data_IF_128818892699
#
_entry.id   IF_128818892699
#
_cell.length_a   1.000
_cell.length_b   1.000
_cell.length_c   1.000
_cell.angle_alpha   90.00
_cell.angle_beta   90.00
_cell.angle_gamma   90.00
#
_symmetry.space_group_name_H-M   'P 1'
#
loop_
_entity.id
_entity.type
_entity.pdbx_description
1 polymer ?
#
# COMPACT_ATOMS: atom_id res chain seq x y z
N UNK A 1 0.05 -2.53 -9.73
CA UNK A 1 0.22 -1.39 -10.70
C UNK A 1 -1.16 -1.55 -11.40
N UNK A 2 -1.08 -2.44 -12.43
CA UNK A 2 -2.51 -2.50 -13.24
C UNK A 2 -3.88 -2.55 -12.29
N UNK A 3 -4.34 -3.32 -11.44
CA UNK A 3 -5.38 -3.17 -10.36
C UNK A 3 -5.65 -1.85 -10.41
N UNK A 4 -4.52 -1.04 -10.08
CA UNK A 4 -5.21 0.40 -9.12
C UNK A 4 -5.43 1.02 -10.62
N UNK A 5 -4.96 0.98 -11.71
CA UNK A 5 -5.65 1.62 -13.05
C UNK A 5 -6.95 1.47 -13.17
N UNK A 6 -7.43 -0.35 -13.68
CA UNK A 6 -8.58 -0.32 -14.04
C UNK A 6 -9.59 0.10 -12.54
N UNK A 7 -9.10 -0.26 -11.42
CA UNK A 7 -10.49 0.88 -10.58
C UNK A 7 -10.18 2.47 -10.38
N UNK A 8 -9.67 3.19 -11.52
CA UNK A 8 -9.88 4.41 -11.78
C UNK A 8 -9.25 5.39 -10.62
N UNK A 9 -7.82 4.54 -10.61
CA UNK A 9 -6.80 5.27 -10.10
C UNK A 9 -5.96 5.64 -11.40
N UNK A 10 -5.20 7.34 -11.62
CA UNK A 10 -4.02 7.79 -12.18
C UNK A 10 -3.09 7.60 -11.50
N UNK A 11 -2.02 5.89 -11.42
CA UNK A 11 -1.08 6.11 -10.77
C UNK A 11 0.34 6.59 -11.90
N UNK A 12 1.20 7.01 -11.27
CA UNK A 12 2.76 7.51 -11.74
C UNK A 12 3.51 6.48 -10.85
N UNK A 13 4.38 5.40 -11.70
CA UNK A 13 5.13 5.01 -11.47
C UNK A 13 6.84 5.25 -11.72
N UNK A 14 7.32 5.34 -10.35
CA UNK A 14 9.12 5.77 -10.20
C UNK A 14 9.66 4.73 -9.65
N UNK A 15 10.68 4.28 -10.27
CA UNK A 15 11.56 3.40 -9.93
C UNK A 15 12.95 3.88 -9.15
N UNK A 16 13.11 3.46 -8.30
CA UNK A 16 13.80 3.97 -6.90
C UNK A 16 14.52 3.01 -6.58
N UNK A 17 15.98 4.07 -6.77
CA UNK A 17 17.43 2.85 -6.24
C UNK A 17 17.22 2.20 -4.84
N UNK A 18 17.27 2.83 -4.23
CA UNK A 18 16.74 1.96 -2.81
C UNK A 18 15.64 2.69 -2.51
N UNK A 19 15.03 1.24 -2.36
CA UNK A 19 13.48 1.55 -1.46
C UNK A 19 12.82 1.78 -0.38
N UNK A 20 14.47 1.23 0.90
CA UNK A 20 14.58 1.38 1.84
C UNK A 20 14.80 3.17 2.12
N UNK A 21 15.39 2.95 1.60
CA UNK A 21 15.66 4.68 1.93
C UNK A 21 14.97 5.58 1.79
N UNK A 22 13.58 5.23 0.71
CA UNK A 22 12.69 6.26 -0.07
C UNK A 22 11.25 5.58 0.76
N UNK A 23 11.34 4.83 1.93
CA UNK A 23 10.54 4.56 2.55
C UNK A 23 10.41 5.16 4.24
N UNK A 24 12.30 5.56 4.49
CA UNK A 24 12.57 6.08 5.77
C UNK A 24 12.39 7.74 5.16
N UNK A 25 13.23 7.92 4.28
CA UNK A 25 12.07 9.75 3.85
C UNK A 25 10.54 9.77 4.40
N UNK A 26 9.91 9.21 3.90
CA UNK A 26 8.48 8.79 4.10
C UNK A 26 7.66 8.73 5.28
N UNK A 27 9.10 8.36 6.45
CA UNK A 27 8.57 8.28 7.54
C UNK A 27 7.46 6.84 7.92
N UNK A 28 7.82 5.98 7.00
CA UNK A 28 7.09 4.64 6.85
C UNK A 28 7.86 3.67 8.18
N UNK A 29 7.28 3.27 9.24
CA UNK A 29 7.70 2.12 10.03
C UNK A 29 8.13 1.06 9.29
N UNK A 30 9.32 0.57 9.96
CA UNK A 30 10.05 -0.27 9.65
C UNK A 30 9.77 -1.88 9.57
N UNK A 31 8.96 -2.08 10.29
CA UNK A 31 7.88 -2.92 10.84
C UNK A 31 6.45 -3.14 9.31
N UNK A 32 6.31 -2.16 8.67
CA UNK A 32 5.39 -2.37 7.61
C UNK A 32 6.46 -2.04 6.72
N UNK A 33 6.71 -2.15 5.95
CA UNK A 33 7.36 -1.60 4.69
C UNK A 33 7.48 -2.99 3.97
N UNK A 34 6.63 -2.52 2.83
CA UNK A 34 6.53 -3.90 1.69
C UNK A 34 7.55 -3.64 0.57
N UNK A 35 7.16 -4.56 -0.58
CA UNK A 35 8.49 -3.95 -1.72
C UNK A 35 8.01 -3.19 -2.49
N UNK A 36 6.94 -2.62 -1.91
CA UNK A 36 6.91 -1.24 -2.94
C UNK A 36 5.98 -0.13 -2.18
N UNK A 37 5.96 1.14 -2.45
CA UNK A 37 5.61 2.15 -1.32
C UNK A 37 4.07 2.61 -2.88
N UNK A 38 3.33 3.17 -2.43
CA UNK A 38 2.42 4.29 -2.92
C UNK A 38 1.88 5.98 -2.37
N UNK A 39 1.63 6.79 -2.82
CA UNK A 39 1.36 7.70 -2.52
C UNK A 39 0.28 8.00 -2.69
N UNK A 40 -1.27 8.13 -2.38
CA UNK A 40 -2.17 8.95 -2.44
C UNK A 40 -2.56 10.25 -2.14
N UNK A 41 -2.71 11.51 -2.46
CA UNK A 41 -2.22 12.72 -2.02
C UNK A 41 -1.43 12.97 -0.86
N UNK A 42 -2.15 12.74 0.56
CA UNK A 42 -1.23 13.15 1.81
C UNK A 42 -1.16 11.35 2.64
N UNK A 43 -1.58 10.20 1.94
CA UNK A 43 -1.82 9.47 2.64
C UNK A 43 -0.37 8.49 1.81
N UNK A 44 -0.23 7.17 3.04
CA UNK A 44 0.76 6.38 2.26
C UNK A 44 -0.01 5.02 2.27
N UNK A 45 0.64 4.35 1.26
CA UNK A 45 -0.30 2.86 0.92
C UNK A 45 1.06 1.89 0.82
N UNK A 46 1.39 1.24 1.66
CA UNK A 46 2.12 -0.34 1.65
C UNK A 46 1.75 -1.38 1.59
N UNK A 47 2.24 -2.00 0.13
CA UNK A 47 2.35 -3.51 -0.07
C UNK A 47 0.79 -3.29 -0.98
N UNK A 48 0.48 -4.64 -0.95
CA UNK A 48 -0.64 -4.80 -1.70
C UNK A 48 -2.51 -4.80 -1.28
N UNK A 49 -2.70 -3.15 -1.33
CA UNK A 49 -3.69 -2.61 -0.82
C UNK A 49 -4.44 -2.78 -1.43
N UNK A 50 -5.80 -3.53 -1.52
CA UNK A 50 -6.94 -3.93 -2.36
C UNK A 50 -7.67 -1.83 -2.45
N UNK A 51 -8.09 -2.08 -3.95
CA UNK A 51 -8.43 -1.04 -4.61
C UNK A 51 -9.62 -0.26 -3.65
N UNK A 52 -10.34 -1.68 -3.20
CA UNK A 52 -12.06 -1.07 -2.72
C UNK A 52 -11.50 -0.68 -1.06
N UNK A 53 -10.33 -1.18 -0.46
CA UNK A 53 -10.30 -0.99 0.52
C UNK A 53 -9.07 0.73 0.60
N UNK A 54 -8.58 0.99 -0.39
CA UNK A 54 -7.69 2.06 -0.45
C UNK A 54 -9.28 3.34 -0.80
N UNK A 55 -9.94 2.98 -1.57
CA UNK A 55 -11.25 3.60 -1.69
C UNK A 55 -11.89 4.21 -0.38
N UNK A 56 -12.24 2.99 0.26
CA UNK A 56 -13.09 3.11 1.78
C UNK A 56 -12.16 4.34 2.84
N UNK A 57 -10.76 4.27 2.71
CA UNK A 57 -10.21 4.25 3.44
C UNK A 57 -9.88 6.59 3.47
N UNK A 58 -9.41 6.68 1.83
CA UNK A 58 -9.82 7.68 1.74
C UNK A 58 -11.45 8.18 1.65
N UNK A 59 -12.26 7.91 1.38
CA UNK A 59 -13.54 7.98 1.56
C UNK A 59 -13.64 8.36 3.45
N UNK A 60 -13.05 7.54 4.70
CA UNK A 60 -12.92 7.43 5.71
C UNK A 60 -12.36 8.81 5.96
N UNK A 61 -11.16 9.09 5.24
CA UNK A 61 -10.62 10.47 5.97
C UNK A 61 -10.22 9.95 7.42
N UNK A 62 -10.04 9.30 8.11
CA UNK A 62 -9.31 8.70 9.75
C UNK A 62 -9.15 9.12 10.42
N UNK A 63 -7.55 10.26 9.55
CA UNK A 63 -6.60 11.19 10.21
C UNK A 63 -5.76 10.16 10.35
N UNK A 64 -5.13 9.12 10.03
CA UNK A 64 -3.68 8.24 10.04
C UNK A 64 -2.99 8.49 8.87
N UNK A 65 -1.88 8.33 9.17
CA UNK A 65 -0.72 8.67 7.47
C UNK A 65 -0.72 7.60 6.93
N UNK A 66 -1.17 6.46 6.93
CA UNK A 66 -1.67 5.62 5.78
C UNK A 66 -2.19 4.21 6.34
N UNK A 67 -2.00 3.39 4.96
CA UNK A 67 -2.90 2.07 4.90
C UNK A 67 -1.68 0.79 4.54
N UNK A 68 -1.67 0.05 4.99
CA UNK A 68 -0.64 -1.38 4.55
C UNK A 68 -1.28 -2.85 4.58
N UNK A 69 -0.80 -3.59 3.98
CA UNK A 69 -0.84 -4.77 3.75
C UNK A 69 0.78 -5.45 4.10
N UNK A 70 0.97 -5.77 5.20
CA UNK A 70 2.28 -6.04 5.53
C UNK A 70 2.78 -7.52 4.99
N UNK A 71 4.27 -7.51 4.71
CA UNK A 71 5.06 -8.66 4.23
C UNK A 71 4.20 -9.11 2.51
N UNK A 72 4.47 -10.58 1.98
CA UNK A 72 4.27 -10.95 1.01
C UNK A 72 3.67 -12.71 0.84
N UNK A 73 2.15 -11.71 1.03
CA UNK A 73 0.97 -13.31 1.04
C UNK A 73 0.51 -13.44 -0.18
N UNK A 74 0.13 -15.09 -0.22
CA UNK A 74 -0.58 -15.46 -1.70
C UNK A 74 -1.64 -14.70 -1.56
N UNK A 75 -2.74 -14.20 -2.96
CA UNK A 75 -3.58 -13.83 -2.70
C UNK A 75 -4.24 -12.58 -2.99
N UNK A 76 -3.25 -11.15 -2.74
CA UNK A 76 -3.54 -10.04 -2.95
C UNK A 76 -3.11 -9.80 -4.68
N UNK A 77 -4.14 -8.60 -5.04
CA UNK A 77 -3.68 -8.10 -6.59
C UNK A 77 -2.56 -8.11 -6.88
N UNK A 78 -2.24 -8.99 -8.19
CA UNK A 78 -0.83 -9.11 -9.15
C UNK A 78 0.42 -10.41 -7.96
N UNK A 79 -0.54 -11.03 -6.93
CA UNK A 79 -0.24 -12.72 -6.41
C UNK A 79 -0.84 -13.78 -6.64
N UNK A 80 -1.92 -13.37 -7.87
CA UNK A 80 -3.17 -14.71 -7.70
C UNK A 80 -2.62 -15.80 -7.77
N UNK A 81 -2.46 -16.77 -6.77
CA UNK A 81 -2.19 -18.07 -6.46
C UNK A 81 -4.40 -18.85 -6.09
N UNK A 82 -3.72 -20.17 -6.24
CA UNK A 82 -5.05 -20.88 -5.84
C UNK A 82 -5.91 -20.95 -4.47
N UNK A 83 -5.40 -20.48 -3.55
CA UNK A 83 -5.68 -20.18 -2.28
C UNK A 83 -5.62 -18.90 -1.67
N UNK A 84 -6.36 -18.83 -1.51
CA UNK A 84 -6.34 -16.86 -0.74
C UNK A 84 -6.05 -17.16 0.55
N UNK A 85 -5.27 -16.37 0.88
CA UNK A 85 -4.17 -17.01 2.70
C UNK A 85 -4.95 -15.80 2.96
N UNK A 86 -5.89 -15.44 4.48
CA UNK A 86 -6.01 -14.30 4.97
C UNK A 86 -4.81 -13.64 5.11
N UNK A 87 -5.23 -12.36 4.94
CA UNK A 87 -4.27 -11.05 5.56
C UNK A 87 -4.81 -10.31 6.10
N UNK A 88 -4.12 -9.14 7.58
CA UNK A 88 -4.85 -8.05 7.78
C UNK A 88 -4.22 -6.82 7.36
N UNK A 89 -5.28 -5.79 7.31
CA UNK A 89 -5.28 -4.77 6.85
C UNK A 89 -4.97 -3.66 7.59
N UNK A 90 -3.95 -2.96 7.65
CA UNK A 90 -3.59 -2.06 8.92
C UNK A 90 -3.56 -0.71 8.29
N UNK A 91 -3.71 0.09 9.61
CA UNK A 91 -3.58 1.39 9.68
C UNK A 91 -2.48 2.32 10.02
N UNK A 92 -1.37 3.22 9.82
CA UNK A 92 -0.40 3.25 10.97
C UNK A 92 -0.16 5.15 10.39
N UNK A 93 -0.02 5.64 11.45
CA UNK A 93 0.96 7.17 11.51
C UNK A 93 1.92 7.21 11.20
N UNK A 94 2.71 8.42 11.06
CA UNK A 94 4.01 8.91 10.31
C UNK A 94 4.88 9.00 11.91
N UNK A 95 6.05 8.47 11.72
CA UNK A 95 7.04 8.07 12.91
C UNK A 95 7.74 9.91 12.46
#
# INVERSE_FOLDING_TARGET
VGHLQENGFEVDLTEVADIAAHQEEHGIPSEIRGCHSARVGNYMVEGHVPADMLKRFLEENSGQAGISVPGMIVGPPGMEGSESVAYDILTFDRE
#
